data_IF_822398284988
#
_entry.id   IF_822398284988
#
_cell.length_a   1.000
_cell.length_b   1.000
_cell.length_c   1.000
_cell.angle_alpha   90.00
_cell.angle_beta   90.00
_cell.angle_gamma   90.00
#
_symmetry.space_group_name_H-M   'P 1'
#
loop_
_entity.id
_entity.type
_entity.pdbx_description
1 polymer ?
#
# COMPACT_ATOMS: atom_id res chain seq x y z
N UNK A 1 47.48 16.45 61.53
CA UNK A 1 46.11 17.37 60.86
C UNK A 1 47.15 17.14 59.60
N UNK A 2 46.77 16.86 58.61
CA UNK A 2 47.57 16.66 56.73
C UNK A 2 46.90 16.97 56.07
N UNK A 3 46.46 17.83 55.57
CA UNK A 3 45.56 18.84 54.35
C UNK A 3 46.52 18.30 53.05
N UNK A 4 45.80 17.06 52.52
CA UNK A 4 46.14 16.67 51.03
C UNK A 4 45.23 17.46 49.93
N UNK A 5 46.55 18.54 49.14
CA UNK A 5 45.56 18.95 47.89
C UNK A 5 45.87 18.05 46.90
N UNK A 6 44.35 17.99 47.11
CA UNK A 6 43.99 17.31 45.27
C UNK A 6 44.30 18.84 44.04
N UNK A 7 45.31 18.51 43.49
CA UNK A 7 45.26 19.60 42.48
C UNK A 7 44.48 18.97 41.10
N UNK A 8 43.18 19.29 41.49
CA UNK A 8 41.96 19.07 39.85
C UNK A 8 42.70 19.87 38.24
N UNK A 9 43.59 18.68 38.21
CA UNK A 9 44.36 19.44 36.35
C UNK A 9 42.61 19.37 35.53
N UNK A 10 42.24 20.35 35.59
CA UNK A 10 40.83 20.40 34.41
C UNK A 10 41.79 20.58 33.31
N UNK A 11 41.86 19.36 32.44
CA UNK A 11 41.96 19.46 31.26
C UNK A 11 40.94 20.41 30.55
N UNK A 12 41.33 21.20 30.33
CA UNK A 12 40.50 22.25 29.12
C UNK A 12 40.35 21.79 27.73
N UNK A 13 39.11 20.73 27.56
CA UNK A 13 38.96 20.15 26.51
C UNK A 13 38.47 20.87 25.86
N UNK A 14 39.18 21.78 24.75
CA UNK A 14 39.35 22.58 23.69
C UNK A 14 38.09 21.59 22.90
N UNK A 15 37.09 22.47 23.05
CA UNK A 15 35.75 21.86 22.17
C UNK A 15 35.73 22.10 20.41
N UNK A 16 36.83 21.31 19.45
CA UNK A 16 37.05 21.26 18.26
C UNK A 16 36.01 21.56 17.70
N UNK A 17 35.88 23.18 17.41
CA UNK A 17 34.49 23.70 16.29
C UNK A 17 34.98 22.30 15.31
N UNK A 18 33.33 21.89 15.06
CA UNK A 18 33.15 20.86 13.66
C UNK A 18 33.33 21.71 12.83
N UNK A 19 34.24 21.08 12.11
CA UNK A 19 34.86 21.58 10.23
C UNK A 19 34.01 20.74 9.47
N UNK A 20 33.66 21.12 8.88
CA UNK A 20 33.09 20.46 7.12
C UNK A 20 33.89 20.31 6.74
N UNK A 21 34.36 18.78 6.36
CA UNK A 21 35.41 18.26 5.42
C UNK A 21 34.51 17.76 4.01
N UNK A 22 35.17 18.59 3.22
CA UNK A 22 34.55 19.03 1.48
C UNK A 22 35.36 18.23 1.00
N UNK A 23 35.07 17.68 -0.22
CA UNK A 23 36.09 16.74 -1.00
C UNK A 23 36.44 17.78 -1.98
N UNK A 24 37.64 17.98 -1.65
CA UNK A 24 38.34 19.13 -2.83
C UNK A 24 39.12 18.53 -4.12
N UNK A 25 38.69 17.14 -4.74
CA UNK A 25 39.40 17.09 -5.91
C UNK A 25 38.26 15.79 -6.19
N UNK A 26 38.11 16.28 -7.87
CA UNK A 26 37.12 15.60 -8.74
C UNK A 26 37.73 14.45 -9.04
N UNK A 27 38.89 14.12 -8.89
CA UNK A 27 39.56 12.54 -9.16
C UNK A 27 39.45 11.75 -8.65
N UNK A 28 38.85 10.76 -8.68
CA UNK A 28 38.36 9.48 -8.33
C UNK A 28 39.88 9.18 -7.08
N UNK A 29 39.23 9.23 -6.07
CA UNK A 29 39.90 8.83 -4.44
C UNK A 29 39.64 7.42 -3.65
N UNK A 30 40.06 7.42 -2.66
CA UNK A 30 39.47 6.77 -1.47
C UNK A 30 38.81 7.74 -0.23
N UNK A 31 37.85 7.33 0.18
CA UNK A 31 37.52 7.82 1.26
C UNK A 31 38.66 7.70 2.17
N UNK A 32 39.19 7.01 2.93
CA UNK A 32 40.60 7.78 4.06
C UNK A 32 41.48 8.43 3.19
N UNK A 33 41.76 8.60 1.97
CA UNK A 33 42.95 9.65 1.00
C UNK A 33 42.69 11.15 1.97
N UNK A 34 43.55 11.13 2.68
CA UNK A 34 43.11 12.74 3.47
C UNK A 34 43.21 14.10 2.40
N UNK A 35 44.38 13.71 1.55
CA UNK A 35 44.59 14.75 0.54
C UNK A 35 43.10 15.07 -0.24
N UNK A 36 42.35 14.59 -0.22
CA UNK A 36 40.80 14.76 -0.97
C UNK A 36 39.94 15.18 -0.28
N UNK A 37 40.56 15.84 1.11
CA UNK A 37 39.48 16.20 1.84
C UNK A 37 39.38 17.82 2.46
N UNK A 38 39.70 18.88 2.76
CA UNK A 38 39.35 20.33 3.09
C UNK A 38 40.23 20.06 4.16
N UNK A 39 40.11 19.61 4.91
CA UNK A 39 40.75 19.39 6.29
C UNK A 39 41.99 18.46 6.50
N UNK A 40 42.44 18.17 5.61
CA UNK A 40 43.95 17.03 5.44
C UNK A 40 43.47 15.27 6.09
N UNK A 41 41.92 15.11 6.58
CA UNK A 41 41.78 13.75 6.77
C UNK A 41 40.39 13.38 6.90
N UNK A 42 39.73 11.92 6.64
CA UNK A 42 38.70 11.59 6.51
C UNK A 42 37.97 12.01 7.51
N UNK A 43 36.63 12.59 7.34
CA UNK A 43 35.64 12.82 8.22
C UNK A 43 35.70 11.90 9.35
N UNK A 44 35.30 12.66 10.28
CA UNK A 44 34.95 11.75 11.38
C UNK A 44 33.47 11.88 11.82
N UNK A 45 32.56 11.26 13.00
CA UNK A 45 31.07 11.39 13.43
C UNK A 45 30.63 12.30 13.95
N UNK A 46 31.66 13.90 14.03
CA UNK A 46 31.75 14.97 14.41
C UNK A 46 31.77 16.16 13.06
N UNK A 47 31.89 15.34 11.96
CA UNK A 47 32.45 15.99 10.67
C UNK A 47 31.27 15.68 9.92
N UNK A 48 30.48 17.18 9.22
CA UNK A 48 29.91 16.73 7.81
C UNK A 48 30.90 16.67 6.85
N UNK A 49 30.64 15.64 6.06
CA UNK A 49 31.08 15.13 5.16
C UNK A 49 30.10 15.53 3.52
N UNK A 50 30.93 16.61 3.16
CA UNK A 50 30.30 17.54 1.67
C UNK A 50 31.06 17.14 0.43
N UNK A 51 29.68 16.87 -0.36
CA UNK A 51 30.44 16.93 -1.69
C UNK A 51 29.93 18.08 -2.75
N UNK A 52 30.72 19.08 -3.03
CA UNK A 52 30.41 20.35 -3.63
C UNK A 52 29.70 20.31 -4.80
N UNK A 53 29.43 21.15 -5.85
CA UNK A 53 28.37 21.22 -6.59
C UNK A 53 29.54 21.29 -8.21
N UNK A 54 31.34 21.65 -7.50
CA UNK A 54 31.81 21.87 -8.52
C UNK A 54 32.67 20.67 -9.52
N UNK A 55 31.85 19.50 -9.42
CA UNK A 55 32.16 18.63 -10.24
C UNK A 55 31.24 17.18 -10.14
N UNK A 56 32.13 16.04 -10.92
CA UNK A 56 31.83 14.83 -10.69
C UNK A 56 32.64 13.59 -10.16
N UNK A 57 32.64 13.03 -8.99
CA UNK A 57 32.99 12.59 -7.84
C UNK A 57 32.87 10.93 -8.17
N UNK A 58 33.81 10.47 -7.97
CA UNK A 58 34.17 8.65 -7.80
C UNK A 58 34.99 8.81 -6.35
N UNK A 59 34.28 7.96 -5.80
CA UNK A 59 34.99 7.79 -4.37
C UNK A 59 34.71 5.83 -4.35
N UNK A 60 36.23 5.78 -3.73
CA UNK A 60 36.31 4.46 -3.09
C UNK A 60 36.19 3.84 -1.73
N UNK A 61 34.81 3.45 -1.32
CA UNK A 61 34.99 3.15 -0.02
C UNK A 61 35.34 1.81 0.30
N UNK A 62 36.48 1.76 1.35
CA UNK A 62 37.13 0.89 1.90
C UNK A 62 37.27 0.72 3.54
N UNK A 63 35.87 -0.19 3.69
CA UNK A 63 36.18 -0.96 5.56
C UNK A 63 34.74 -0.15 6.16
N UNK A 64 35.20 0.44 7.04
CA UNK A 64 33.93 1.26 8.04
C UNK A 64 34.21 2.55 8.30
N UNK A 65 33.49 3.53 7.69
CA UNK A 65 33.81 5.36 7.91
C UNK A 65 32.72 5.89 8.80
N UNK A 66 32.93 6.61 9.86
CA UNK A 66 31.66 7.26 10.20
C UNK A 66 31.84 8.87 9.71
N UNK A 67 30.28 9.43 9.57
CA UNK A 67 30.30 11.10 9.01
C UNK A 67 29.42 11.48 9.94
N UNK A 68 29.45 12.81 10.81
CA UNK A 68 27.98 12.96 11.35
C UNK A 68 26.77 13.63 10.12
N UNK A 69 27.34 13.97 9.15
CA UNK A 69 25.98 13.70 8.55
C UNK A 69 26.67 13.80 6.58
N UNK A 70 26.40 13.39 5.80
CA UNK A 70 26.68 13.49 4.03
C UNK A 70 25.28 14.40 3.27
N UNK A 71 26.46 15.50 2.85
CA UNK A 71 25.36 16.47 1.91
C UNK A 71 26.31 16.64 0.46
N UNK A 72 25.25 16.10 -0.09
CA UNK A 72 25.52 15.83 -1.77
C UNK A 72 24.71 17.25 -2.43
N UNK A 73 26.09 18.06 -3.30
CA UNK A 73 25.48 19.06 -3.98
C UNK A 73 25.96 18.90 -5.51
N UNK A 74 27.04 17.57 -5.52
CA UNK A 74 27.51 17.37 -6.80
C UNK A 74 26.85 16.71 -7.79
N UNK A 75 26.83 17.50 -9.21
CA UNK A 75 26.32 16.94 -10.47
C UNK A 75 26.35 14.84 -10.23
N UNK A 76 26.87 14.90 -10.00
CA UNK A 76 26.99 13.35 -9.67
C UNK A 76 28.35 12.85 -8.89
N UNK A 77 27.97 12.04 -7.76
CA UNK A 77 28.78 11.41 -6.60
C UNK A 77 28.77 10.08 -7.03
N UNK A 78 29.60 8.97 -7.52
CA UNK A 78 29.55 7.29 -7.30
C UNK A 78 30.47 7.37 -6.41
N UNK A 79 30.11 6.31 -5.15
CA UNK A 79 30.67 5.33 -4.43
C UNK A 79 30.64 4.19 -4.91
N UNK A 80 32.07 3.87 -4.87
CA UNK A 80 32.34 2.36 -4.86
C UNK A 80 32.85 1.58 -3.96
N UNK A 81 32.51 0.31 -3.73
CA UNK A 81 32.87 -0.08 -2.39
C UNK A 81 34.09 -1.38 -3.21
N UNK A 82 35.18 -2.02 -2.42
CA UNK A 82 36.17 -2.92 -3.24
C UNK A 82 35.76 -4.09 -1.50
N UNK A 83 35.45 -5.26 -2.17
CA UNK A 83 35.17 -6.67 -1.38
C UNK A 83 35.26 -6.21 0.14
N UNK A 84 34.50 -6.86 1.25
CA UNK A 84 33.99 -6.64 2.56
C UNK A 84 33.47 -5.89 3.12
N UNK A 85 33.03 -5.21 3.87
CA UNK A 85 32.26 -3.90 4.79
C UNK A 85 33.23 -3.00 4.36
N UNK A 86 31.84 -2.11 3.95
CA UNK A 86 31.45 -0.86 3.19
C UNK A 86 30.28 -0.44 3.31
N UNK A 87 31.15 0.54 4.78
CA UNK A 87 29.79 1.13 5.15
C UNK A 87 30.83 2.79 6.07
N UNK A 88 29.46 3.70 5.04
CA UNK A 88 29.51 4.68 5.84
C UNK A 88 28.43 5.11 6.66
N UNK A 89 28.70 5.23 8.35
CA UNK A 89 27.96 5.41 9.02
C UNK A 89 27.53 6.93 9.48
N UNK A 90 26.19 7.13 9.49
CA UNK A 90 26.07 8.88 9.48
C UNK A 90 25.21 8.58 10.89
N UNK A 91 25.76 9.94 11.57
CA UNK A 91 25.08 10.21 12.80
C UNK A 91 23.65 11.16 12.59
N UNK A 92 23.81 12.01 11.22
CA UNK A 92 22.28 12.57 11.43
C UNK A 92 21.93 12.26 9.57
N UNK A 93 21.74 13.50 9.15
CA UNK A 93 21.14 13.50 8.09
C UNK A 93 22.02 12.88 6.57
N UNK A 94 21.60 11.79 5.50
CA UNK A 94 21.92 12.01 4.41
C UNK A 94 21.15 13.37 3.29
N UNK A 95 21.90 14.26 2.83
CA UNK A 95 21.17 15.22 2.46
C UNK A 95 21.40 15.16 1.09
N UNK A 96 20.45 15.01 -0.05
CA UNK A 96 21.24 15.29 -1.03
C UNK A 96 20.41 16.47 -2.08
N UNK A 97 20.40 17.31 -2.23
CA UNK A 97 19.81 18.58 -2.96
C UNK A 97 20.83 18.83 -4.74
N UNK A 98 20.28 18.63 -5.83
CA UNK A 98 20.30 18.80 -7.14
C UNK A 98 21.18 16.97 -6.95
N UNK A 99 21.49 17.15 -8.52
CA UNK A 99 22.98 15.93 -8.80
C UNK A 99 22.04 14.29 -8.82
N UNK A 100 23.22 13.71 -9.03
CA UNK A 100 23.09 11.76 -8.55
C UNK A 100 24.02 11.36 -7.46
N UNK A 101 23.41 10.67 -6.76
CA UNK A 101 24.20 9.95 -5.84
C UNK A 101 24.20 8.27 -7.19
N UNK A 102 25.20 7.71 -7.02
CA UNK A 102 25.35 6.07 -7.51
C UNK A 102 25.97 5.06 -6.37
N UNK A 103 25.22 4.42 -5.69
CA UNK A 103 25.85 3.41 -4.68
C UNK A 103 26.19 1.81 -5.47
N UNK A 104 27.04 1.86 -5.35
CA UNK A 104 28.02 0.54 -6.06
C UNK A 104 28.32 -0.05 -4.85
N UNK A 105 27.76 -1.48 -5.12
CA UNK A 105 28.31 -2.75 -3.90
C UNK A 105 28.64 -1.89 -2.71
N UNK A 106 27.50 -1.39 -1.92
CA UNK A 106 28.33 -0.31 -0.33
C UNK A 106 26.83 -0.21 0.53
N UNK A 107 26.80 0.41 1.23
CA UNK A 107 25.77 0.42 2.51
C UNK A 107 26.64 1.64 3.05
N UNK A 108 25.21 2.30 2.94
CA UNK A 108 24.90 3.90 3.55
C UNK A 108 24.28 3.60 4.64
N UNK A 109 24.52 3.69 6.06
CA UNK A 109 23.87 3.52 7.13
C UNK A 109 23.92 4.52 8.18
N UNK A 110 22.54 5.12 8.77
CA UNK A 110 22.74 5.55 9.96
C UNK A 110 22.61 4.57 10.94
N UNK A 111 23.21 4.89 12.07
CA UNK A 111 23.89 4.24 13.07
C UNK A 111 23.85 5.14 13.79
N UNK A 112 22.92 5.78 14.67
CA UNK A 112 22.25 5.83 15.27
C UNK A 112 20.79 5.36 16.71
N UNK A 113 21.13 4.47 17.67
CA UNK A 113 19.81 3.72 18.18
C UNK A 113 19.06 5.31 19.05
N UNK A 114 19.81 6.52 19.18
CA UNK A 114 19.52 7.94 19.72
C UNK A 114 19.02 8.97 18.70
N UNK A 115 19.18 9.23 17.00
CA UNK A 115 19.29 10.04 17.15
C UNK A 115 18.56 10.23 15.65
N UNK A 116 17.40 11.25 15.41
CA UNK A 116 16.38 11.43 14.50
C UNK A 116 17.21 11.90 13.26
N UNK A 117 17.86 10.87 12.31
CA UNK A 117 18.47 11.40 10.78
C UNK A 117 17.35 10.84 9.99
N UNK A 118 17.26 11.42 8.36
CA UNK A 118 16.31 11.07 7.79
C UNK A 118 17.59 11.17 6.44
N UNK A 119 16.61 10.36 4.96
CA UNK A 119 17.17 10.44 3.73
C UNK A 119 16.66 11.35 3.42
N UNK A 120 17.32 12.40 3.39
CA UNK A 120 16.38 13.80 2.23
C UNK A 120 16.55 13.78 0.96
N UNK A 121 15.55 13.62 -0.40
CA UNK A 121 16.14 13.87 -1.54
C UNK A 121 15.69 15.23 -2.16
N UNK A 122 15.99 16.20 -2.60
CA UNK A 122 15.59 17.66 -2.65
C UNK A 122 16.10 18.50 -4.85
N UNK A 123 15.01 18.55 -4.49
CA UNK A 123 15.67 19.88 -6.20
C UNK A 123 16.04 18.97 -7.37
N UNK A 124 15.58 18.31 -7.82
CA UNK A 124 15.92 17.48 -9.04
C UNK A 124 17.22 16.19 -8.64
N UNK A 125 17.60 16.07 -6.96
CA UNK A 125 18.15 14.83 -6.98
C UNK A 125 17.45 13.50 -7.31
N UNK A 126 18.57 12.26 -7.28
CA UNK A 126 18.27 11.29 -7.86
C UNK A 126 19.25 10.41 -6.89
N UNK A 127 18.92 9.07 -5.91
CA UNK A 127 19.87 8.56 -5.79
C UNK A 127 19.64 6.96 -6.53
N UNK A 128 20.83 6.23 -6.83
CA UNK A 128 20.59 4.89 -7.27
C UNK A 128 21.26 4.24 -6.45
N UNK A 129 20.64 3.13 -6.00
CA UNK A 129 20.83 1.98 -5.18
C UNK A 129 21.64 0.61 -5.72
N UNK A 130 22.36 0.25 -6.26
CA UNK A 130 22.62 -0.77 -7.02
C UNK A 130 22.65 -2.51 -6.34
N UNK A 131 22.73 -3.51 -6.95
CA UNK A 131 23.10 -4.55 -6.79
C UNK A 131 24.14 -4.63 -5.23
N UNK A 132 23.44 -5.95 -4.32
CA UNK A 132 24.59 -5.13 -3.15
C UNK A 132 24.67 -4.22 -2.39
N UNK A 133 23.97 -3.64 -2.79
CA UNK A 133 23.75 -1.85 -1.99
C UNK A 133 22.85 -1.50 -1.22
N UNK A 134 22.98 -0.59 0.25
CA UNK A 134 21.86 -0.63 0.56
C UNK A 134 21.97 0.71 1.21
N UNK A 135 20.61 1.05 1.67
CA UNK A 135 20.20 2.76 2.35
C UNK A 135 19.45 2.29 3.94
N UNK A 136 20.33 2.77 4.30
CA UNK A 136 19.40 2.64 6.30
C UNK A 136 19.44 4.21 6.40
N UNK A 137 17.93 4.49 6.75
CA UNK A 137 17.98 5.76 7.82
C UNK A 137 16.90 5.54 8.55
N UNK A 138 16.10 6.43 9.85
CA UNK A 138 14.94 6.42 10.29
C UNK A 138 13.60 6.73 9.60
N UNK A 139 14.02 8.03 8.82
CA UNK A 139 12.57 8.65 8.11
C UNK A 139 13.89 8.73 6.71
N UNK A 140 12.41 8.36 5.27
CA UNK A 140 12.68 9.29 4.42
C UNK A 140 11.56 10.16 4.00
N UNK A 141 12.09 11.29 3.31
CA UNK A 141 10.97 12.40 2.91
C UNK A 141 12.14 12.19 0.79
N UNK A 142 11.22 12.15 0.17
CA UNK A 142 11.43 12.13 -1.18
C UNK A 142 10.72 13.55 -1.90
N UNK A 143 11.38 14.27 -1.84
CA UNK A 143 11.08 15.79 -2.38
C UNK A 143 10.23 16.76 -1.34
N UNK A 144 11.15 17.88 -0.48
CA UNK A 144 10.75 18.36 0.51
C UNK A 144 11.07 20.01 -0.10
N UNK A 145 11.41 20.14 -0.79
CA UNK A 145 12.08 21.46 -1.34
C UNK A 145 10.97 22.57 -1.73
N UNK A 146 9.59 22.31 -2.55
CA UNK A 146 8.66 22.91 -2.84
C UNK A 146 9.03 23.64 -3.92
N UNK A 147 9.58 23.62 -4.99
CA UNK A 147 10.20 23.54 -6.09
C UNK A 147 9.35 22.93 -7.32
N UNK A 148 8.89 22.02 -7.18
CA UNK A 148 8.26 21.60 -8.40
C UNK A 148 8.83 20.36 -9.09
N UNK A 149 10.50 19.92 -8.54
CA UNK A 149 11.50 19.50 -9.46
C UNK A 149 10.98 18.28 -8.52
N UNK A 150 11.08 16.77 -9.51
CA UNK A 150 11.15 15.71 -9.58
C UNK A 150 12.48 15.30 -8.89
N UNK A 151 12.44 14.28 -7.79
CA UNK A 151 13.09 13.94 -7.02
C UNK A 151 13.26 12.39 -6.75
N UNK A 152 13.83 11.27 -6.89
CA UNK A 152 13.65 10.14 -6.98
C UNK A 152 14.77 9.71 -6.08
N UNK A 153 14.12 7.81 -5.69
CA UNK A 153 15.42 7.20 -5.39
C UNK A 153 15.13 5.84 -6.25
N UNK A 154 15.87 5.09 -6.92
CA UNK A 154 16.15 3.78 -7.45
C UNK A 154 16.54 2.53 -7.58
N UNK A 155 15.95 1.73 -6.65
CA UNK A 155 16.96 0.61 -6.31
C UNK A 155 16.71 0.10 -7.24
N UNK A 156 17.36 -0.95 -7.83
CA UNK A 156 18.04 -1.49 -8.63
C UNK A 156 18.88 -3.25 -8.29
N UNK A 157 18.13 -3.70 -7.89
CA UNK A 157 18.33 -5.50 -6.46
C UNK A 157 19.28 -4.69 -5.30
N UNK A 158 19.25 -3.67 -5.27
CA UNK A 158 19.54 -2.38 -3.64
C UNK A 158 18.42 -2.63 -2.67
N UNK A 159 18.77 -2.22 -1.61
CA UNK A 159 17.52 -2.45 -0.49
C UNK A 159 17.76 -0.86 0.23
N UNK A 160 16.37 -0.52 0.37
CA UNK A 160 16.16 0.55 1.77
C UNK A 160 15.43 0.07 2.91
N UNK A 161 16.07 0.80 3.71
CA UNK A 161 15.04 0.45 5.08
C UNK A 161 15.14 1.39 6.36
N UNK A 162 14.02 2.08 6.17
CA UNK A 162 13.68 2.70 7.36
C UNK A 162 13.37 1.87 8.95
N UNK A 163 14.28 2.48 9.61
CA UNK A 163 13.95 1.65 11.54
C UNK A 163 13.32 2.41 12.57
N UNK A 164 12.61 3.51 11.93
CA UNK A 164 12.08 5.14 12.65
C UNK A 164 11.69 4.16 13.61
N UNK A 165 12.20 5.10 15.59
CA UNK A 165 11.88 4.59 16.72
C UNK A 165 10.62 5.64 17.39
N UNK A 166 11.05 6.70 16.08
CA UNK A 166 10.17 8.01 16.56
C UNK A 166 8.73 8.09 16.54
N UNK A 167 8.13 7.48 15.58
CA UNK A 167 6.49 7.21 14.98
C UNK A 167 6.24 8.08 13.83
N UNK A 168 7.62 8.81 13.06
CA UNK A 168 7.40 9.84 12.19
C UNK A 168 7.11 8.79 10.75
N UNK A 169 6.22 9.62 10.16
CA UNK A 169 5.92 8.60 8.57
C UNK A 169 7.13 8.83 7.99
N UNK A 170 6.98 8.39 6.84
CA UNK A 170 8.30 8.11 5.37
C UNK A 170 7.29 9.01 4.40
N UNK A 171 8.20 10.16 3.98
CA UNK A 171 7.03 10.94 2.33
C UNK A 171 7.81 10.89 1.06
N UNK A 172 7.05 10.51 0.34
CA UNK A 172 7.47 10.45 -1.61
C UNK A 172 6.46 11.96 -1.60
N UNK A 173 7.15 12.64 -2.34
CA UNK A 173 6.38 13.66 -2.58
C UNK A 173 6.04 14.80 -1.62
N UNK A 174 6.57 15.43 -0.57
CA UNK A 174 6.23 16.43 -0.20
C UNK A 174 6.38 18.04 -0.27
N UNK A 175 5.75 19.13 0.24
CA UNK A 175 6.11 20.37 0.37
C UNK A 175 5.77 20.79 -0.98
N UNK A 176 5.13 20.40 -2.25
CA UNK A 176 4.69 20.94 -3.19
C UNK A 176 5.89 20.44 -4.15
N UNK A 177 6.49 19.22 -4.52
CA UNK A 177 7.14 18.45 -5.02
C UNK A 177 6.48 17.47 -5.15
N UNK A 178 7.36 16.55 -6.69
CA UNK A 178 7.34 15.27 -7.00
C UNK A 178 8.67 14.63 -6.28
N UNK A 179 8.28 13.75 -6.00
CA UNK A 179 9.10 12.47 -5.11
C UNK A 179 8.77 11.43 -6.30
N UNK A 180 9.40 10.41 -6.17
CA UNK A 180 9.57 8.85 -6.90
C UNK A 180 10.06 7.90 -6.65
N UNK A 181 9.87 6.79 -5.71
CA UNK A 181 10.56 5.56 -5.43
C UNK A 181 10.30 4.61 -6.41
N UNK A 182 11.25 4.03 -6.79
CA UNK A 182 11.63 2.82 -8.11
C UNK A 182 12.12 1.50 -6.89
N UNK A 183 11.43 0.63 -6.95
CA UNK A 183 12.22 -0.71 -6.83
C UNK A 183 11.92 -2.02 -7.72
N UNK A 184 13.05 -2.03 -8.22
CA UNK A 184 13.35 -3.08 -9.59
C UNK A 184 14.05 -4.04 -9.25
N UNK A 185 14.53 -5.05 -10.21
CA UNK A 185 15.58 -5.87 -9.97
C UNK A 185 15.42 -7.15 -8.71
N UNK A 186 14.54 -7.27 -7.85
CA UNK A 186 14.86 -7.75 -6.53
C UNK A 186 15.20 -6.87 -5.51
N UNK A 187 14.54 -5.68 -5.85
CA UNK A 187 14.72 -5.07 -4.63
C UNK A 187 13.88 -4.74 -3.63
N UNK A 188 14.42 -4.37 -2.34
CA UNK A 188 13.78 -4.16 -1.36
C UNK A 188 13.37 -2.95 -0.53
N UNK A 189 11.66 -2.64 -0.06
CA UNK A 189 12.50 -1.62 0.45
C UNK A 189 11.34 -2.19 1.89
N UNK A 190 11.49 -1.75 3.04
CA UNK A 190 11.03 -2.19 4.02
C UNK A 190 10.87 -0.41 5.06
N UNK A 191 9.85 -0.13 5.44
CA UNK A 191 9.02 0.78 6.04
C UNK A 191 8.83 0.63 7.23
N UNK A 192 9.51 0.96 8.52
CA UNK A 192 9.20 0.41 10.06
C UNK A 192 7.62 1.07 10.22
N UNK A 193 7.17 2.33 9.52
CA UNK A 193 6.03 2.95 9.56
C UNK A 193 5.33 3.35 8.13
N UNK A 194 4.68 3.81 8.64
CA UNK A 194 3.85 4.46 7.20
C UNK A 194 4.78 4.86 6.15
N UNK A 195 4.06 4.75 5.14
CA UNK A 195 4.72 5.79 4.08
C UNK A 195 2.96 6.22 3.26
N UNK A 196 3.56 7.66 3.37
CA UNK A 196 2.71 8.51 2.59
C UNK A 196 3.12 9.29 1.38
N UNK A 197 2.31 9.18 0.20
CA UNK A 197 2.21 9.23 -0.78
C UNK A 197 1.76 10.66 -1.21
N UNK A 198 2.65 11.65 -1.48
CA UNK A 198 1.70 12.88 -1.49
C UNK A 198 0.90 13.40 -0.37
N UNK A 199 1.31 12.70 0.78
CA UNK A 199 0.31 12.53 1.80
C UNK A 199 1.01 14.07 2.81
N UNK A 200 0.20 15.43 2.36
CA UNK A 200 1.26 16.35 2.97
C UNK A 200 0.18 18.04 3.04
N UNK A 201 1.04 18.38 3.58
CA UNK A 201 -0.07 20.05 4.30
C UNK A 201 0.09 20.60 2.83
N UNK A 202 0.47 20.33 1.84
CA UNK A 202 1.02 21.40 0.39
C UNK A 202 0.72 21.05 -0.42
N UNK A 203 -0.35 21.93 -1.40
CA UNK A 203 -0.90 22.06 -2.75
C UNK A 203 0.26 21.02 -3.61
N UNK A 204 -0.19 20.90 -4.53
CA UNK A 204 0.74 20.22 -5.69
C UNK A 204 1.67 19.15 -5.40
N UNK A 205 1.45 18.48 -4.37
CA UNK A 205 2.44 17.46 -3.79
C UNK A 205 2.25 16.60 -4.72
N UNK A 206 3.01 15.79 -5.08
CA UNK A 206 2.70 14.60 -5.87
C UNK A 206 4.13 13.11 -5.28
N UNK A 207 3.45 12.07 -5.25
CA UNK A 207 4.06 10.88 -4.58
C UNK A 207 3.95 9.68 -5.82
N UNK A 208 5.07 9.31 -6.33
CA UNK A 208 4.92 8.43 -7.00
C UNK A 208 5.68 6.86 -6.32
N UNK A 209 5.46 5.67 -5.98
CA UNK A 209 5.97 4.39 -5.40
C UNK A 209 5.80 3.42 -6.46
N UNK A 210 6.75 2.85 -7.33
CA UNK A 210 6.44 1.40 -8.68
C UNK A 210 7.15 0.46 -7.71
N UNK A 211 6.62 -0.79 -7.43
CA UNK A 211 7.39 -1.96 -6.95
C UNK A 211 7.25 -2.81 -8.46
N UNK A 212 8.64 -3.33 -8.83
CA UNK A 212 8.49 -3.71 -10.14
C UNK A 212 9.50 -5.24 -9.92
N UNK A 213 9.15 -6.04 -10.74
CA UNK A 213 10.02 -6.70 -11.17
C UNK A 213 11.27 -7.68 -9.85
N UNK A 214 10.38 -8.45 -9.67
CA UNK A 214 10.68 -9.12 -8.53
C UNK A 214 10.66 -8.62 -6.91
N UNK A 215 10.68 -7.52 -6.92
CA UNK A 215 10.78 -6.22 -5.86
C UNK A 215 9.67 -6.84 -4.50
N UNK A 216 10.10 -6.41 -3.51
CA UNK A 216 9.36 -6.38 -2.66
C UNK A 216 9.32 -5.02 -1.61
N UNK A 217 7.91 -3.88 -1.40
CA UNK A 217 7.85 -3.36 -0.30
C UNK A 217 6.84 -3.60 0.80
N UNK A 218 7.17 -3.67 2.13
CA UNK A 218 7.19 -4.27 3.20
C UNK A 218 7.03 -2.48 4.15
N UNK A 219 5.58 -2.21 4.49
CA UNK A 219 5.25 -0.72 4.91
C UNK A 219 4.06 -1.20 6.26
N UNK A 220 4.34 -0.56 6.79
CA UNK A 220 3.27 -1.00 8.28
C UNK A 220 2.03 -0.24 7.87
N UNK A 221 2.03 0.92 7.49
CA UNK A 221 0.56 1.67 6.79
C UNK A 221 1.49 2.74 5.36
N UNK A 222 -0.03 2.80 4.14
CA UNK A 222 0.26 3.19 3.45
C UNK A 222 -0.93 3.75 3.36
N UNK A 223 -0.37 5.75 3.04
CA UNK A 223 -1.18 6.68 2.73
C UNK A 223 -0.77 7.19 0.81
N UNK A 224 -1.79 7.22 0.08
CA UNK A 224 -1.81 7.38 -0.79
C UNK A 224 -2.82 8.93 -1.30
N UNK A 225 -2.22 9.84 -1.61
CA UNK A 225 -3.33 11.06 -1.48
C UNK A 225 -4.26 11.77 -0.80
N UNK A 226 -3.99 11.79 0.54
CA UNK A 226 -5.22 11.76 1.56
C UNK A 226 -5.71 12.51 2.17
N UNK A 227 -4.54 13.79 2.26
CA UNK A 227 -5.03 15.56 2.58
C UNK A 227 -6.01 16.00 2.56
N UNK A 228 -6.78 15.78 1.06
CA UNK A 228 -7.80 16.56 0.54
C UNK A 228 -6.77 17.67 -0.35
N UNK A 229 -5.93 18.01 0.05
CA UNK A 229 -5.51 19.33 -0.21
C UNK A 229 -5.17 19.17 -1.59
N UNK A 230 -5.16 20.79 -2.73
CA UNK A 230 -5.71 21.10 -3.99
C UNK A 230 -4.64 20.56 -4.84
N UNK A 231 -4.53 19.70 -5.91
CA UNK A 231 -3.46 19.34 -6.87
C UNK A 231 -2.56 18.23 -6.13
N UNK A 232 -2.72 17.66 -5.01
CA UNK A 232 -2.35 16.27 -4.59
C UNK A 232 -2.31 15.47 -5.32
N UNK A 233 -1.80 14.23 -6.24
CA UNK A 233 -1.51 13.22 -7.02
C UNK A 233 -0.26 12.17 -6.34
N UNK A 234 -0.97 11.34 -6.28
CA UNK A 234 0.16 9.83 -6.09
C UNK A 234 -0.49 8.45 -6.46
N UNK A 235 0.33 7.77 -6.81
CA UNK A 235 0.30 6.47 -7.34
C UNK A 235 1.24 5.39 -6.45
N UNK A 236 0.67 4.33 -6.37
CA UNK A 236 1.55 3.45 -5.67
C UNK A 236 1.38 2.20 -6.82
N UNK A 237 2.00 1.71 -7.77
CA UNK A 237 2.50 0.75 -8.48
C UNK A 237 2.60 -1.04 -8.23
N UNK A 238 2.00 -1.78 -8.21
CA UNK A 238 2.84 -2.77 -8.33
C UNK A 238 2.58 -3.94 -9.62
N UNK A 239 3.86 -4.33 -10.01
CA UNK A 239 3.36 -5.06 -11.43
C UNK A 239 4.89 -6.14 -11.47
N UNK A 240 4.49 -6.52 -12.39
CA UNK A 240 5.31 -8.13 -12.74
C UNK A 240 5.79 -9.30 -11.79
N UNK A 241 5.79 -10.16 -12.27
CA UNK A 241 5.67 -11.80 -11.83
C UNK A 241 6.91 -11.30 -10.35
N UNK A 242 5.88 -11.86 -8.85
CA UNK A 242 7.00 -12.13 -7.88
C UNK A 242 7.22 -10.61 -7.39
N UNK A 243 6.92 -9.47 -7.73
CA UNK A 243 6.63 -8.16 -7.22
C UNK A 243 5.40 -8.41 -6.43
N UNK A 244 5.82 -7.86 -4.59
CA UNK A 244 4.99 -7.88 -3.91
C UNK A 244 5.14 -6.45 -2.97
N UNK A 245 3.55 -5.80 -2.52
CA UNK A 245 3.81 -4.95 -1.81
C UNK A 245 2.83 -5.03 -0.52
N UNK A 246 3.06 -5.22 0.44
CA UNK A 246 2.65 -5.70 1.40
C UNK A 246 2.49 -5.01 3.04
N UNK A 247 1.14 -4.77 3.56
CA UNK A 247 1.25 -4.14 4.72
C UNK A 247 1.83 -5.31 6.04
N UNK A 248 2.53 -5.17 6.69
CA UNK A 248 3.36 -6.21 7.35
C UNK A 248 2.85 -5.85 9.04
N UNK A 249 2.27 -4.97 9.37
CA UNK A 249 2.17 -4.92 10.80
C UNK A 249 0.36 -4.42 11.23
N UNK A 250 -0.28 -5.35 12.47
CA UNK A 250 -1.13 -5.50 12.48
C UNK A 250 -2.10 -3.89 13.18
N UNK A 251 -3.29 -3.96 12.29
CA UNK A 251 -3.77 -2.83 12.82
C UNK A 251 -3.40 -1.38 11.87
N UNK A 252 -2.70 -1.71 11.23
CA UNK A 252 -2.62 -0.71 9.85
C UNK A 252 -3.28 -0.14 8.77
N UNK A 253 -4.03 0.89 8.76
CA UNK A 253 -4.76 1.15 7.31
C UNK A 253 -4.16 1.37 6.19
N UNK A 254 -4.41 1.02 5.23
CA UNK A 254 -4.29 1.82 3.39
C UNK A 254 -5.77 2.61 3.75
N UNK A 255 -5.11 3.87 2.82
CA UNK A 255 -6.04 4.65 2.68
C UNK A 255 -5.49 5.30 1.36
N UNK A 256 -6.72 5.52 0.73
CA UNK A 256 -6.57 5.77 -0.73
C UNK A 256 -7.45 7.04 -1.10
N UNK A 257 -6.93 8.34 -1.98
CA UNK A 257 -7.36 9.78 -2.00
C UNK A 257 -7.82 9.84 -0.82
N UNK A 258 -8.98 10.97 -1.17
CA UNK A 258 -10.03 11.72 -0.30
C UNK A 258 -10.96 12.51 -0.44
N UNK A 259 -11.89 13.30 0.24
CA UNK A 259 -13.20 13.44 0.16
C UNK A 259 -13.31 13.99 -1.25
N UNK A 260 -11.97 15.21 -1.58
CA UNK A 260 -11.96 15.81 -2.79
C UNK A 260 -10.72 16.25 -2.61
N UNK A 261 -10.20 16.84 -3.85
CA UNK A 261 -9.03 17.60 -4.61
C UNK A 261 -7.75 17.09 -4.80
N UNK A 262 -7.48 15.28 -4.07
CA UNK A 262 -6.27 14.71 -4.12
C UNK A 262 -6.67 14.05 -4.63
N UNK A 263 -5.72 13.37 -5.85
CA UNK A 263 -6.14 12.27 -6.29
C UNK A 263 -5.36 11.06 -5.75
N UNK A 264 -5.72 9.99 -5.97
CA UNK A 264 -4.98 8.56 -5.42
C UNK A 264 -5.43 7.50 -6.12
N UNK A 265 -4.41 6.61 -6.38
CA UNK A 265 -4.48 5.42 -6.67
C UNK A 265 -3.28 4.40 -6.81
N UNK A 266 -4.10 2.99 -6.19
CA UNK A 266 -3.57 1.91 -6.45
C UNK A 266 -3.68 1.17 -7.62
N UNK A 267 -2.45 0.84 -8.32
CA UNK A 267 -2.51 -0.05 -9.49
C UNK A 267 -1.91 -1.36 -9.56
N UNK A 268 -2.30 -2.14 -9.40
CA UNK A 268 -1.92 -3.71 -9.56
C UNK A 268 -2.07 -4.48 -10.68
N UNK A 269 -0.63 -4.78 -11.71
CA UNK A 269 -0.96 -5.86 -12.81
C UNK A 269 0.16 -6.63 -12.76
N UNK A 270 -0.17 -6.78 -14.23
CA UNK A 270 0.88 -8.42 -14.42
C UNK A 270 1.53 -9.24 -13.50
N UNK A 271 0.59 -10.08 -13.36
CA UNK A 271 1.02 -10.70 -11.73
C UNK A 271 1.61 -10.23 -10.87
N UNK A 272 1.47 -8.96 -10.75
CA UNK A 272 2.26 -8.35 -8.79
C UNK A 272 1.11 -8.41 -8.31
N UNK A 273 1.63 -8.50 -6.79
CA UNK A 273 0.53 -8.87 -5.24
C UNK A 273 0.56 -7.67 -4.36
N UNK A 274 -0.39 -7.13 -4.27
CA UNK A 274 -0.49 -6.21 -2.94
C UNK A 274 -1.34 -7.04 -1.98
N UNK A 275 -0.64 -6.67 -0.63
CA UNK A 275 -1.21 -8.45 0.42
C UNK A 275 -1.89 -6.72 1.95
N UNK A 276 -3.12 -6.87 2.19
CA UNK A 276 -3.40 -5.58 3.32
C UNK A 276 -2.66 -6.75 4.72
N UNK A 277 -2.54 -5.30 5.79
CA UNK A 277 -2.11 -5.78 7.06
C UNK A 277 -3.95 -6.55 7.76
N UNK A 278 -3.32 -8.02 8.70
CA UNK A 278 -4.72 -8.70 9.21
C UNK A 278 -5.07 -7.15 10.24
N UNK A 279 -6.24 -7.18 10.15
CA UNK A 279 -7.21 -5.82 11.10
C UNK A 279 -6.70 -4.66 10.45
N UNK A 280 -6.18 -4.12 10.19
CA UNK A 280 -6.32 -3.00 9.55
C UNK A 280 -7.71 -2.54 8.43
N UNK A 281 -7.52 -1.25 8.37
CA UNK A 281 -8.82 -1.16 7.34
C UNK A 281 -8.39 -0.72 5.92
N UNK A 282 -8.95 -1.17 5.07
CA UNK A 282 -8.89 -0.39 3.31
C UNK A 282 -9.41 0.21 3.41
N UNK A 283 -9.51 1.59 2.93
CA UNK A 283 -10.33 3.14 2.76
C UNK A 283 -10.02 3.71 1.13
N UNK A 284 -10.93 3.57 0.64
CA UNK A 284 -10.83 4.27 -0.85
C UNK A 284 -11.74 5.14 -0.93
N UNK A 285 -11.21 6.80 -0.54
CA UNK A 285 -12.23 7.87 -0.57
C UNK A 285 -12.49 8.23 -2.41
N UNK A 286 -13.71 9.12 -2.30
CA UNK A 286 -13.95 9.76 -3.59
C UNK A 286 -13.40 9.80 -4.47
N UNK A 287 -12.28 10.55 -4.33
CA UNK A 287 -10.61 10.59 -5.09
C UNK A 287 -10.01 9.44 -5.56
N UNK A 288 -10.06 8.41 -4.87
CA UNK A 288 -9.05 7.22 -4.47
C UNK A 288 -9.82 6.43 -5.88
N UNK A 289 -8.88 5.28 -5.94
CA UNK A 289 -8.69 4.18 -7.08
C UNK A 289 -7.87 3.20 -6.60
N UNK A 290 -8.47 2.00 -6.59
CA UNK A 290 -8.06 0.70 -6.65
C UNK A 290 -7.84 0.19 -8.29
N UNK A 291 -7.23 -0.33 -8.73
CA UNK A 291 -6.97 -1.04 -10.25
C UNK A 291 -6.46 -2.27 -9.97
N UNK A 292 -6.67 -3.24 -10.61
CA UNK A 292 -6.49 -4.35 -11.53
C UNK A 292 -6.79 -5.26 -12.52
N UNK A 293 -5.43 -4.95 -12.91
CA UNK A 293 -5.69 -5.61 -14.39
C UNK A 293 -4.41 -6.48 -14.75
N UNK A 294 -4.73 -7.03 -15.91
CA UNK A 294 -3.19 -8.48 -16.31
C UNK A 294 -3.09 -8.87 -15.68
N UNK A 295 -4.34 -9.66 -14.79
CA UNK A 295 -3.64 -10.80 -13.49
C UNK A 295 -3.21 -10.21 -12.43
N UNK A 296 -3.24 -8.62 -11.94
CA UNK A 296 -2.78 -8.55 -10.95
C UNK A 296 -3.80 -8.89 -9.48
N UNK A 297 -3.15 -9.31 -8.43
CA UNK A 297 -3.68 -9.55 -7.46
C UNK A 297 -4.05 -8.95 -6.24
N UNK A 298 -4.76 -8.94 -5.80
CA UNK A 298 -4.95 -7.50 -4.30
C UNK A 298 -5.64 -9.26 -3.28
N UNK A 299 -4.95 -8.54 -1.94
CA UNK A 299 -5.30 -9.95 -0.83
C UNK A 299 -5.77 -9.15 0.10
N UNK A 300 -7.21 -9.17 0.16
CA UNK A 300 -7.76 -8.79 1.39
C UNK A 300 -7.82 -9.41 2.73
N UNK A 301 -7.27 -8.97 3.72
CA UNK A 301 -7.00 -9.84 4.88
C UNK A 301 -7.93 -9.01 6.20
N UNK A 302 -8.08 -7.90 5.77
CA UNK A 302 -9.21 -6.79 6.02
C UNK A 302 -10.25 -6.44 6.04
N UNK A 303 -11.09 -5.49 6.67
CA UNK A 303 -12.06 -4.72 6.29
C UNK A 303 -12.04 -3.76 4.88
N UNK A 304 -12.66 -3.60 3.89
CA UNK A 304 -12.46 -2.58 2.88
C UNK A 304 -14.14 -1.83 2.93
N UNK A 305 -13.58 -0.25 3.08
CA UNK A 305 -14.82 0.54 3.03
C UNK A 305 -14.66 1.44 1.59
N UNK A 306 -15.56 1.38 0.77
CA UNK A 306 -15.31 2.31 -0.62
C UNK A 306 -16.14 3.57 -0.35
N UNK A 307 -15.78 4.44 0.23
CA UNK A 307 -16.21 5.90 0.40
C UNK A 307 -16.75 6.72 -0.90
N UNK A 308 -16.67 6.91 -1.67
CA UNK A 308 -17.40 7.68 -2.97
C UNK A 308 -16.23 7.20 -3.97
N UNK A 309 -15.24 6.41 -3.46
CA UNK A 309 -13.98 5.72 -4.12
C UNK A 309 -14.73 5.03 -5.10
N UNK A 310 -13.21 3.99 -5.85
CA UNK A 310 -13.43 3.28 -6.99
C UNK A 310 -12.58 1.99 -6.89
N UNK A 311 -13.18 0.79 -7.09
CA UNK A 311 -12.43 -0.33 -7.01
C UNK A 311 -12.97 -1.42 -8.29
N UNK A 312 -11.82 -1.32 -9.43
CA UNK A 312 -12.02 -1.87 -10.76
C UNK A 312 -11.17 -3.24 -10.80
N UNK A 313 -11.72 -3.95 -11.38
CA UNK A 313 -10.59 -5.31 -11.99
C UNK A 313 -11.35 -6.54 -12.53
N UNK A 314 -10.51 -7.11 -12.49
CA UNK A 314 -11.05 -8.56 -12.52
C UNK A 314 -11.31 -9.38 -11.36
N UNK A 315 -12.34 -9.71 -10.66
CA UNK A 315 -12.55 -10.58 -9.73
C UNK A 315 -11.46 -11.57 -9.70
N UNK A 316 -11.26 -12.39 -10.23
CA UNK A 316 -10.26 -13.55 -10.03
C UNK A 316 -8.74 -13.06 -9.23
N UNK A 317 -8.65 -11.47 -9.68
CA UNK A 317 -7.68 -11.13 -8.83
C UNK A 317 -8.24 -10.33 -7.63
N UNK A 318 -9.12 -10.27 -6.97
CA UNK A 318 -9.30 -9.74 -6.07
C UNK A 318 -9.52 -11.26 -4.82
N UNK A 319 -8.40 -11.35 -3.73
CA UNK A 319 -8.69 -12.42 -2.79
C UNK A 319 -9.13 -12.10 -1.06
N UNK A 320 -9.93 -12.80 -1.12
CA UNK A 320 -10.04 -12.69 0.68
C UNK A 320 -9.50 -13.92 1.51
N UNK A 321 -8.55 -13.22 2.03
CA UNK A 321 -7.77 -14.08 3.15
C UNK A 321 -7.96 -14.29 4.12
N UNK A 322 -9.02 -15.35 4.73
CA UNK A 322 -9.21 -15.71 6.21
C UNK A 322 -7.75 -15.75 7.02
N UNK A 323 -7.78 -15.06 8.42
CA UNK A 323 -6.62 -14.60 8.79
C UNK A 323 -6.49 -15.42 10.35
N UNK A 324 -7.88 -16.18 9.95
CA UNK A 324 -8.50 -17.49 11.40
C UNK A 324 -8.07 -16.83 13.20
N UNK A 325 -9.05 -15.06 12.34
CA UNK A 325 -9.06 -14.61 14.04
C UNK A 325 -9.63 -13.65 14.29
N UNK A 326 -11.00 -14.65 13.72
CA UNK A 326 -12.60 -14.43 14.37
C UNK A 326 -13.18 -13.18 13.72
N UNK A 327 -13.14 -12.40 12.87
CA UNK A 327 -14.00 -11.00 12.24
C UNK A 327 -13.55 -11.03 10.35
N UNK A 328 -14.35 -11.64 9.96
CA UNK A 328 -15.10 -12.08 8.55
C UNK A 328 -14.71 -10.36 7.77
N UNK A 329 -13.69 -10.67 6.83
CA UNK A 329 -13.52 -9.81 5.72
C UNK A 329 -14.69 -9.18 5.30
N UNK A 330 -15.02 -7.90 5.49
CA UNK A 330 -16.26 -6.88 5.16
C UNK A 330 -16.24 -6.46 3.66
N UNK A 331 -16.89 -5.85 2.94
CA UNK A 331 -16.63 -4.84 1.67
C UNK A 331 -18.04 -3.79 2.36
N UNK A 332 -17.77 -2.19 2.79
CA UNK A 332 -18.82 -1.36 3.03
C UNK A 332 -18.67 -0.24 1.57
N UNK A 333 -19.97 -0.04 0.31
CA UNK A 333 -19.76 0.93 -0.29
C UNK A 333 -20.42 1.44 -0.09
N UNK A 334 -19.69 2.78 0.08
CA UNK A 334 -21.28 4.28 0.57
C UNK A 334 -20.43 5.47 -0.51
N UNK A 335 -21.32 6.65 -0.30
CA UNK A 335 -21.78 7.28 -0.18
C UNK A 335 -21.11 7.76 -2.02
N UNK A 336 -21.89 6.96 -2.50
CA UNK A 336 -21.45 6.87 -3.97
C UNK A 336 -20.47 6.05 -4.66
N UNK A 337 -19.67 5.28 -3.83
CA UNK A 337 -18.82 4.12 -3.87
C UNK A 337 -19.14 3.16 -4.91
N UNK A 338 -18.39 2.66 -5.81
CA UNK A 338 -18.52 1.77 -6.80
C UNK A 338 -17.43 0.86 -6.36
N UNK A 339 -17.86 -0.68 -6.62
CA UNK A 339 -17.25 -1.97 -6.60
C UNK A 339 -17.76 -2.69 -7.97
N UNK A 340 -16.85 -2.60 -9.44
CA UNK A 340 -16.82 -3.05 -10.58
C UNK A 340 -15.45 -4.21 -10.73
N UNK A 341 -16.28 -5.34 -11.35
CA UNK A 341 -15.60 -6.42 -11.56
C UNK A 341 -15.86 -7.38 -12.65
N UNK A 342 -15.09 -7.46 -13.71
CA UNK A 342 -15.45 -7.89 -14.83
C UNK A 342 -15.22 -9.48 -15.04
N UNK A 343 -14.71 -10.34 -13.77
CA UNK A 343 -15.40 -11.75 -14.28
C UNK A 343 -15.88 -12.33 -12.27
N UNK A 344 -16.15 -13.36 -12.37
CA UNK A 344 -16.58 -13.91 -10.99
C UNK A 344 -15.65 -14.18 -9.81
N UNK A 345 -16.84 -13.42 -8.77
CA UNK A 345 -16.57 -13.15 -7.40
C UNK A 345 -17.09 -14.90 -6.69
N UNK A 346 -15.98 -15.31 -6.24
CA UNK A 346 -16.50 -16.12 -5.53
C UNK A 346 -15.73 -15.60 -3.74
N UNK A 347 -17.22 -15.48 -3.14
CA UNK A 347 -17.11 -15.35 -1.85
C UNK A 347 -17.52 -16.05 -0.67
N UNK A 348 -16.47 -16.48 -0.07
CA UNK A 348 -16.64 -17.90 0.77
C UNK A 348 -16.61 -18.15 2.26
N UNK A 349 -16.43 -17.00 3.43
CA UNK A 349 -16.55 -16.84 4.83
C UNK A 349 -17.52 -15.80 5.05
N UNK A 350 -17.65 -15.85 6.40
CA UNK A 350 -18.68 -15.41 7.44
C UNK A 350 -18.75 -13.36 7.09
N UNK A 351 -18.05 -13.29 5.69
CA UNK A 351 -17.75 -11.79 5.70
C UNK A 351 -19.43 -11.55 4.58
N UNK A 352 -19.30 -10.38 4.69
CA UNK A 352 -20.75 -9.24 4.25
C UNK A 352 -20.21 -7.90 2.92
N UNK A 353 -21.26 -7.65 1.87
CA UNK A 353 -20.89 -7.01 1.23
C UNK A 353 -22.63 -5.67 1.61
N UNK A 354 -22.01 -4.80 2.54
CA UNK A 354 -23.09 -3.86 2.15
C UNK A 354 -23.38 -2.81 1.25
N UNK A 355 -24.26 -2.18 0.53
CA UNK A 355 -24.16 -0.48 -0.08
C UNK A 355 -25.38 0.06 0.74
N UNK A 356 -24.55 0.84 1.37
CA UNK A 356 -25.31 1.35 2.35
C UNK A 356 -25.34 3.20 1.25
N UNK A 357 -26.51 4.07 1.32
CA UNK A 357 -26.39 5.46 0.80
C UNK A 357 -27.11 5.17 -0.73
N UNK A 358 -27.36 6.19 -1.70
CA UNK A 358 -27.54 6.43 -2.64
C UNK A 358 -26.45 6.81 -3.57
N UNK A 359 -26.42 6.00 -4.80
CA UNK A 359 -25.46 5.82 -5.81
C UNK A 359 -24.54 5.11 -5.63
N UNK A 360 -24.38 4.12 -4.40
CA UNK A 360 -23.32 2.96 -4.10
C UNK A 360 -24.02 1.99 -5.32
N UNK A 361 -22.56 1.17 -5.38
CA UNK A 361 -22.66 0.61 -6.95
C UNK A 361 -21.71 -0.75 -6.77
N UNK A 362 -22.47 -2.02 -7.18
CA UNK A 362 -21.63 -3.04 -7.15
C UNK A 362 -22.27 -3.45 -8.25
N UNK A 363 -21.23 -4.11 -9.65
CA UNK A 363 -21.17 -4.24 -10.66
C UNK A 363 -19.98 -5.65 -11.25
N UNK A 364 -20.55 -6.51 -10.98
CA UNK A 364 -20.01 -8.31 -11.02
C UNK A 364 -21.04 -8.85 -12.17
N UNK A 365 -20.07 -9.50 -12.76
CA UNK A 365 -20.37 -10.27 -13.76
C UNK A 365 -20.83 -11.52 -13.26
N UNK A 366 -20.00 -12.44 -12.84
CA UNK A 366 -20.77 -13.60 -11.85
C UNK A 366 -20.32 -13.36 -10.64
N UNK A 367 -21.65 -13.81 -9.45
CA UNK A 367 -21.56 -13.79 -7.89
C UNK A 367 -22.07 -14.41 -7.43
N UNK A 368 -20.91 -15.36 -6.40
CA UNK A 368 -21.53 -16.25 -5.93
C UNK A 368 -21.10 -15.70 -4.28
N UNK A 369 -22.24 -16.24 -3.48
CA UNK A 369 -21.81 -15.65 -2.04
C UNK A 369 -22.03 -16.46 -1.26
N UNK A 370 -21.53 -16.91 0.06
CA UNK A 370 -21.91 -17.70 0.95
C UNK A 370 -22.57 -17.52 2.13
N UNK A 371 -22.72 -15.85 1.98
CA UNK A 371 -23.32 -15.18 2.81
C UNK A 371 -24.11 -14.10 2.48
N UNK A 372 -24.69 -13.05 3.35
CA UNK A 372 -25.55 -11.56 2.82
C UNK A 372 -25.25 -10.62 1.91
N UNK A 373 -25.97 -10.08 1.15
CA UNK A 373 -25.42 -9.02 0.61
C UNK A 373 -26.86 -8.20 1.14
N UNK A 374 -26.41 -6.80 1.57
CA UNK A 374 -27.47 -6.08 2.18
C UNK A 374 -27.48 -4.90 1.33
N UNK A 375 -28.55 -4.16 0.77
CA UNK A 375 -28.54 -2.67 0.05
C UNK A 375 -29.45 -1.87 0.32
N UNK A 376 -28.80 -0.77 0.41
CA UNK A 376 -29.76 0.16 1.16
C UNK A 376 -30.88 1.40 0.31
N UNK A 377 -31.20 2.39 0.81
CA UNK A 377 -31.81 3.35 0.48
C UNK A 377 -30.66 4.09 -1.17
N UNK A 378 -31.30 3.36 -2.37
CA UNK A 378 -30.33 4.06 -3.28
C UNK A 378 -29.35 3.68 -4.16
N UNK A 379 -29.06 2.03 -3.49
CA UNK A 379 -28.12 1.55 -3.97
C UNK A 379 -28.16 0.38 -5.61
N UNK A 380 -27.36 0.48 -6.18
CA UNK A 380 -27.20 -0.28 -7.36
C UNK A 380 -26.48 -1.45 -7.25
N UNK A 381 -27.03 -3.04 -7.35
CA UNK A 381 -26.88 -4.28 -7.81
C UNK A 381 -26.89 -4.33 -8.97
N UNK A 382 -26.18 -4.54 -10.19
CA UNK A 382 -26.21 -5.06 -11.06
C UNK A 382 -25.25 -6.40 -11.53
N UNK A 383 -26.18 -7.46 -11.46
CA UNK A 383 -24.81 -8.41 -11.78
C UNK A 383 -25.53 -10.06 -13.05
N UNK A 384 -24.50 -10.25 -13.53
CA UNK A 384 -25.36 -11.30 -14.76
C UNK A 384 -25.62 -12.37 -14.30
N UNK A 385 -25.15 -12.74 -13.06
CA UNK A 385 -25.61 -14.18 -12.17
C UNK A 385 -25.47 -13.85 -11.01
N UNK A 386 -26.28 -14.17 -10.18
CA UNK A 386 -26.10 -14.32 -8.63
C UNK A 386 -26.32 -15.29 -7.88
N UNK A 387 -25.84 -15.81 -7.05
CA UNK A 387 -25.53 -17.23 -6.90
C UNK A 387 -25.34 -17.19 -4.90
N UNK A 388 -26.37 -17.00 -3.88
CA UNK A 388 -26.45 -16.71 -2.73
C UNK A 388 -26.18 -18.37 -1.70
N UNK A 389 -25.25 -18.91 -1.30
CA UNK A 389 -25.45 -20.30 -0.59
C UNK A 389 -25.63 -20.47 0.74
N UNK A 390 -25.42 -19.64 1.90
CA UNK A 390 -26.12 -19.19 3.09
C UNK A 390 -25.84 -17.81 3.67
N UNK A 391 -26.92 -17.48 2.84
CA UNK A 391 -27.28 -15.93 3.52
C UNK A 391 -28.91 -15.27 3.25
N UNK A 392 -28.72 -14.23 2.91
CA UNK A 392 -29.81 -13.29 2.32
C UNK A 392 -29.55 -12.25 0.85
N UNK A 393 -30.20 -11.91 0.13
CA UNK A 393 -30.15 -10.67 0.00
C UNK A 393 -31.51 -9.89 0.23
N UNK A 394 -30.36 -8.63 0.70
CA UNK A 394 -31.97 -7.18 1.74
C UNK A 394 -31.82 -6.50 0.75
N UNK A 395 -32.85 -5.76 -0.26
CA UNK A 395 -32.86 -4.27 -0.95
C UNK A 395 -34.13 -3.96 0.20
N UNK A 396 -33.51 -2.62 0.66
CA UNK A 396 -34.56 -1.61 1.50
C UNK A 396 -34.10 -0.18 0.71
N UNK A 397 -35.83 0.12 1.07
CA UNK A 397 -35.97 1.52 0.66
C UNK A 397 -35.88 2.14 -0.92
N UNK A 398 -36.34 3.03 -1.07
CA UNK A 398 -36.79 3.95 -2.74
C UNK A 398 -35.60 4.27 -3.05
N UNK A 399 -35.51 3.42 -4.77
CA UNK A 399 -34.36 3.74 -5.26
C UNK A 399 -33.36 2.83 -5.28
N UNK A 400 -33.62 1.46 -4.50
CA UNK A 400 -32.50 0.84 -4.62
C UNK A 400 -33.22 -0.19 -5.32
N UNK A 401 -32.30 -0.52 -6.08
CA UNK A 401 -32.24 -1.72 -7.75
C UNK A 401 -31.16 -2.71 -7.85
N UNK A 402 -31.66 -4.12 -7.34
CA UNK A 402 -31.42 -5.13 -7.81
C UNK A 402 -31.30 -5.47 -9.20
N UNK A 403 -30.47 -5.31 -10.18
CA UNK A 403 -30.92 -6.25 -11.57
C UNK A 403 -29.91 -7.45 -11.72
N UNK A 404 -30.28 -8.58 -12.12
CA UNK A 404 -29.99 -9.63 -12.20
C UNK A 404 -30.64 -10.30 -13.87
N UNK A 405 -28.81 -9.77 -14.64
CA UNK A 405 -29.45 -9.70 -15.92
C UNK A 405 -29.81 -11.46 -16.89
N UNK A 406 -29.02 -12.12 -15.86
CA UNK A 406 -29.69 -13.35 -16.09
C UNK A 406 -29.75 -14.38 -14.70
N UNK A 407 -29.28 -15.59 -14.08
CA UNK A 407 -30.17 -16.43 -13.30
C UNK A 407 -29.82 -15.52 -11.70
N UNK A 408 -31.03 -16.15 -11.12
CA UNK A 408 -30.54 -15.61 -9.51
C UNK A 408 -30.65 -17.04 -8.73
N UNK A 409 -30.23 -17.56 -8.20
CA UNK A 409 -30.14 -18.76 -7.46
C UNK A 409 -29.88 -18.30 -5.89
N UNK A 410 -31.04 -18.84 -5.08
CA UNK A 410 -30.84 -18.71 -3.48
C UNK A 410 -30.80 -19.79 -2.92
N UNK A 411 -29.59 -20.33 -2.61
CA UNK A 411 -29.10 -21.43 -1.44
C UNK A 411 -28.48 -22.76 -1.70
N UNK A 412 -28.07 -23.47 -0.86
CA UNK A 412 -27.76 -24.64 -1.01
C UNK A 412 -28.64 -25.97 -0.25
N UNK A 413 -29.16 -26.75 -0.73
CA UNK A 413 -30.28 -27.67 -0.05
C UNK A 413 -30.28 -27.72 1.90
N UNK A 414 -28.94 -27.66 2.07
CA UNK A 414 -28.55 -28.20 3.49
C UNK A 414 -28.91 -26.87 4.66
N UNK A 415 -28.98 -25.72 4.06
CA UNK A 415 -29.46 -24.70 5.26
C UNK A 415 -30.08 -24.08 5.05
N UNK A 416 -30.83 -23.65 6.51
CA UNK A 416 -32.22 -23.56 6.57
C UNK A 416 -32.77 -21.77 6.75
N UNK A 417 -31.91 -21.14 6.62
CA UNK A 417 -32.62 -19.36 6.38
C UNK A 417 -32.01 -18.60 5.18
N UNK A 418 -33.12 -18.46 4.66
CA UNK A 418 -33.20 -18.19 2.90
C UNK A 418 -33.83 -16.73 2.39
N UNK A 419 -33.83 -15.69 2.38
CA UNK A 419 -34.42 -14.82 2.36
C UNK A 419 -33.86 -13.88 1.46
N UNK A 420 -35.02 -13.56 -0.13
CA UNK A 420 -34.85 -12.24 -0.46
C UNK A 420 -35.84 -11.60 -0.16
N UNK A 421 -35.28 -10.30 0.76
CA UNK A 421 -35.93 -9.25 1.02
C UNK A 421 -35.71 -8.22 0.38
N UNK A 422 -37.33 -7.89 -0.23
CA UNK A 422 -37.56 -6.38 -0.99
C UNK A 422 -38.33 -5.89 -0.36
N UNK A 423 -37.94 -4.50 0.46
CA UNK A 423 -38.73 -3.53 1.66
C UNK A 423 -39.02 -2.10 1.05
N UNK A 424 -39.90 -1.24 0.72
CA UNK A 424 -39.91 0.08 1.15
C UNK A 424 -39.24 0.77 -0.66
N UNK A 425 -40.17 0.25 -0.98
CA UNK A 425 -40.27 0.73 -2.31
C UNK A 425 -38.65 0.45 -3.79
N UNK A 426 -37.94 -0.43 -2.73
CA UNK A 426 -37.27 -0.95 -4.13
C UNK A 426 -37.69 -1.93 -4.83
N UNK A 427 -36.71 -1.95 -5.78
CA UNK A 427 -36.67 -2.94 -6.96
C UNK A 427 -36.05 -3.70 -7.35
N UNK A 428 -36.39 -5.00 -7.66
CA UNK A 428 -35.64 -6.29 -8.13
C UNK A 428 -36.38 -6.95 -9.93
N UNK A 429 -35.23 -7.11 -10.70
CA UNK A 429 -35.09 -7.24 -11.92
C UNK A 429 -34.49 -8.41 -11.61
N UNK A 430 -35.01 -9.57 -12.86
CA UNK A 430 -34.50 -10.66 -13.03
C UNK A 430 -34.52 -11.18 -14.24
N UNK A 431 -33.89 -10.97 -14.81
CA UNK A 431 -33.91 -11.77 -16.64
C UNK A 431 -33.87 -12.53 -17.11
N UNK A 432 -33.68 -13.78 -16.21
CA UNK A 432 -33.75 -15.54 -16.70
C UNK A 432 -34.77 -15.87 -15.81
N UNK A 433 -33.84 -16.96 -15.01
CA UNK A 433 -34.58 -17.31 -14.29
C UNK A 433 -34.55 -17.56 -12.66
N UNK A 434 -35.55 -17.35 -11.49
CA UNK A 434 -35.55 -17.74 -10.03
C UNK A 434 -35.37 -18.76 -9.57
N UNK A 435 -34.15 -19.34 -8.83
CA UNK A 435 -33.91 -20.38 -8.58
C UNK A 435 -34.20 -20.17 -6.96
N UNK A 436 -35.04 -20.67 -6.35
CA UNK A 436 -35.10 -20.84 -4.63
C UNK A 436 -35.02 -22.24 -3.95
N UNK A 437 -33.80 -22.52 -3.02
CA UNK A 437 -33.44 -23.99 -3.05
C UNK A 437 -34.47 -24.07 -1.44
N UNK A 438 -35.57 -24.57 -1.99
CA UNK A 438 -36.46 -26.20 -1.34
C UNK A 438 -37.57 -26.09 -1.66
N UNK A 439 -37.66 -27.27 -2.59
CA UNK A 439 -39.26 -27.99 -2.31
C UNK A 439 -39.03 -28.60 -0.89
N UNK A 440 -40.66 -28.37 -0.12
CA UNK A 440 -40.66 -28.22 1.19
C UNK A 440 -40.47 -30.19 0.81
N UNK A 441 -39.50 -30.46 2.02
CA UNK A 441 -39.06 -31.82 2.52
C UNK A 441 -40.58 -32.19 3.13
N UNK A 442 -41.79 -32.68 2.40
CA UNK A 442 -42.88 -33.08 2.87
C UNK A 442 -41.90 -34.72 3.84
N UNK A 443 -41.86 -34.21 5.50
CA UNK A 443 -41.34 -35.36 5.80
C UNK A 443 -42.45 -35.73 6.20
N UNK A 444 -42.83 -37.22 5.62
CA UNK A 444 -44.24 -38.41 5.61
C UNK A 444 -44.35 -38.95 6.64
N UNK A 445 -44.15 -38.39 8.00
CA UNK A 445 -44.50 -39.26 9.30
C UNK A 445 -44.84 -37.86 10.30
N UNK A 446 -46.44 -38.16 10.75
CA UNK A 446 -46.68 -38.41 11.69
C UNK A 446 -48.73 -38.45 11.86
N UNK A 447 -49.42 -39.64 11.01
CA UNK A 447 -50.72 -39.85 11.35
C UNK A 447 -50.45 -41.33 10.71
N UNK A 448 -51.09 -42.22 11.96
CA UNK A 448 -51.26 -43.58 11.29
C UNK A 448 -52.30 -44.01 11.13
N UNK A 449 -52.70 -44.02 9.75
CA UNK A 449 -54.07 -44.47 9.04
C UNK A 449 -54.17 -44.29 7.66
N UNK A 450 -54.01 -45.46 7.18
CA UNK A 450 -54.48 -46.53 5.77
C UNK A 450 -54.85 -45.51 4.70
N UNK A 451 -54.31 -45.33 3.16
CA UNK A 451 -54.47 -46.75 2.46
C UNK A 451 -53.60 -46.41 1.36
N UNK A 452 -53.11 -47.41 0.65
CA UNK A 452 -52.39 -47.55 -0.54
C UNK A 452 -53.24 -46.35 -1.70
N UNK A 453 -52.33 -45.81 -2.44
CA UNK A 453 -52.43 -45.67 -3.82
C UNK A 453 -51.04 -45.29 -4.54
N UNK A 454 -50.61 -45.95 -5.20
CA UNK A 454 -49.34 -46.21 -6.04
C UNK A 454 -48.45 -44.73 -6.84
N UNK A 455 -47.96 -44.40 -5.89
CA UNK A 455 -47.23 -43.19 -6.64
C UNK A 455 -46.38 -43.42 -7.72
N UNK A 456 -46.85 -43.26 -8.88
CA UNK A 456 -45.92 -43.06 -9.87
C UNK A 456 -45.26 -41.77 -9.98
N UNK A 457 -44.01 -41.55 -10.35
CA UNK A 457 -43.56 -39.83 -10.40
C UNK A 457 -43.27 -39.43 -11.48
N UNK A 458 -44.37 -38.91 -11.56
CA UNK A 458 -44.54 -38.04 -13.35
C UNK A 458 -43.01 -36.68 -12.83
N UNK A 459 -42.66 -37.06 -13.59
CA UNK A 459 -41.73 -35.41 -14.34
C UNK A 459 -42.25 -34.60 -13.70
N UNK A 460 -42.64 -33.20 -12.67
CA UNK A 460 -42.86 -32.33 -12.65
C UNK A 460 -41.95 -31.46 -14.00
N UNK A 461 -42.40 -30.73 -14.99
CA UNK A 461 -41.99 -29.47 -15.76
C UNK A 461 -41.15 -28.70 -14.67
N UNK A 462 -40.25 -28.33 -15.14
CA UNK A 462 -39.13 -26.70 -14.59
C UNK A 462 -40.76 -25.73 -14.92
N UNK A 463 -41.39 -25.29 -14.22
CA UNK A 463 -42.08 -24.37 -14.44
C UNK A 463 -41.43 -22.80 -14.44
N UNK A 464 -40.89 -22.74 -15.38
CA UNK A 464 -40.12 -21.49 -15.16
C UNK A 464 -41.22 -20.02 -15.44
N UNK A 465 -41.35 -19.53 -14.36
CA UNK A 465 -42.09 -18.40 -13.73
C UNK A 465 -41.50 -17.51 -14.15
N UNK A 466 -41.11 -16.27 -14.98
CA UNK A 466 -41.22 -15.41 -15.05
C UNK A 466 -42.12 -14.48 -14.10
N UNK A 467 -41.50 -14.25 -13.00
CA UNK A 467 -42.35 -13.07 -11.72
C UNK A 467 -41.76 -12.25 -12.09
N UNK A 468 -42.22 -11.00 -11.98
CA UNK A 468 -41.84 -9.56 -11.68
C UNK A 468 -42.33 -8.92 -10.60
N UNK A 469 -41.46 -8.84 -9.59
CA UNK A 469 -41.67 -8.76 -8.37
C UNK A 469 -41.88 -7.31 -8.31
#
# INVERSE_FOLDING_TARGET
MTQVGFAVLGALLCASTAHAAEWINPVAGNWTDGTKWSTGSEPTSTDPAVFPDSGSFIVTVTGFHDAKSLSVTAPTVRFSGTAGNRIIDLVNDLFVNGGTIDLDDMVVIKAGDTGVGAIRVRSGATINVQTASALWGDRLNIGEAGTGTDNAINLIGGQLTTKDTSGTNNFIGRSGSTGRLVLSASATANFAHTIGMADSASNNSKGYLDVLTNSTLTARGILIATRGIPGQDARLTVSGSGSLAEQDAWGNDLTIGAASNSTGELLVSSSGRFETAPFGQVTVHNTGAITLTSGGQFDLRSNMLIDGGLFTGSAAGLNFVDTGVGSAVGIDIRNGGKLDLTSSLIYTDDAAITLADTASELEVTNFIVHTSITADTGSIIDVDTLSVHEGAVTAADTGTTIDVAGDLSIGSPDVGSRLVTIENDAIATIGDDLYVGRQPTISPDRHPFARRAAYSPARMPHETRKAKI
#
